data_IF_016175352801
#
_entry.id   IF_016175352801
#
_cell.length_a   1.000
_cell.length_b   1.000
_cell.length_c   1.000
_cell.angle_alpha   90.00
_cell.angle_beta   90.00
_cell.angle_gamma   90.00
#
_symmetry.space_group_name_H-M   'P 1'
#
loop_
_entity.id
_entity.type
_entity.pdbx_description
1 polymer ?
#
# COMPACT_ATOMS: atom_id res chain seq x y z
N UNK A 1 11.49 -8.03 -6.89
CA UNK A 1 11.06 -7.38 -5.47
C UNK A 1 13.24 -7.71 -5.09
N UNK A 2 13.55 -6.56 -4.99
CA UNK A 2 14.80 -6.27 -4.62
C UNK A 2 14.86 -6.62 -3.01
N UNK A 3 13.97 -6.06 -2.10
CA UNK A 3 13.80 -6.03 -1.08
C UNK A 3 12.59 -6.77 -0.38
N UNK A 4 12.90 -7.53 0.87
CA UNK A 4 11.30 -7.87 1.32
C UNK A 4 10.43 -7.07 2.04
N UNK A 5 9.08 -7.32 2.28
CA UNK A 5 8.19 -6.40 2.87
C UNK A 5 8.81 -6.42 4.10
N UNK A 6 8.79 -4.99 4.51
CA UNK A 6 9.03 -4.58 5.88
C UNK A 6 7.66 -4.58 6.77
N UNK A 7 7.47 -5.13 7.80
CA UNK A 7 5.96 -5.37 8.30
C UNK A 7 6.57 -5.28 9.56
N UNK A 8 5.80 -3.87 10.67
CA UNK A 8 5.87 -3.62 12.06
C UNK A 8 4.17 -3.53 12.48
N UNK A 9 4.41 -3.81 13.73
CA UNK A 9 3.03 -3.97 14.57
C UNK A 9 3.19 -2.90 15.70
N UNK A 10 2.26 -2.17 15.79
CA UNK A 10 1.97 -0.75 17.17
C UNK A 10 1.23 -0.85 17.58
N UNK A 11 1.06 -1.32 19.08
CA UNK A 11 -0.08 -1.49 19.98
C UNK A 11 -0.56 -3.04 19.79
N UNK A 12 -0.39 -4.19 19.26
CA UNK A 12 -0.45 -5.35 19.10
C UNK A 12 0.53 -6.34 18.98
N UNK A 13 0.84 -7.40 19.42
CA UNK A 13 1.62 -8.24 19.48
C UNK A 13 1.83 -9.02 17.95
N UNK A 14 3.01 -9.00 17.09
CA UNK A 14 3.18 -9.72 15.66
C UNK A 14 2.46 -10.49 15.38
N UNK A 15 1.89 -10.87 14.37
CA UNK A 15 1.04 -12.09 13.67
C UNK A 15 1.51 -12.82 12.64
N UNK A 16 1.95 -14.01 12.82
CA UNK A 16 2.13 -15.02 11.47
C UNK A 16 1.15 -15.11 10.53
N UNK A 17 -0.03 -15.19 11.11
CA UNK A 17 -1.07 -15.12 9.94
C UNK A 17 -1.22 -13.68 9.67
N UNK A 18 -1.18 -13.06 9.88
CA UNK A 18 -1.10 -11.36 9.30
C UNK A 18 0.02 -11.23 7.87
N UNK A 19 1.34 -11.76 8.98
CA UNK A 19 2.38 -11.10 8.00
C UNK A 19 1.84 -12.36 6.88
N UNK A 20 1.33 -13.26 6.93
CA UNK A 20 1.59 -14.06 5.43
C UNK A 20 0.74 -13.61 4.79
N UNK A 21 -0.59 -12.88 5.13
CA UNK A 21 -1.27 -11.99 4.48
C UNK A 21 -0.82 -11.25 3.86
N UNK A 22 -0.19 -10.19 4.27
CA UNK A 22 0.69 -8.75 4.13
C UNK A 22 1.24 -9.63 2.89
N UNK A 23 2.43 -10.56 2.95
CA UNK A 23 3.23 -11.05 2.50
C UNK A 23 2.29 -10.95 0.74
N UNK A 24 1.58 -11.96 0.80
CA UNK A 24 0.62 -12.43 -0.08
C UNK A 24 -0.21 -11.33 -1.38
N UNK A 25 -0.53 -10.23 -0.77
CA UNK A 25 -0.92 -9.02 -1.02
C UNK A 25 0.32 -7.87 -1.52
N UNK A 26 1.36 -8.23 -1.03
CA UNK A 26 2.45 -7.49 -1.23
C UNK A 26 2.86 -8.08 -3.00
N UNK A 27 2.75 -9.61 -2.86
CA UNK A 27 3.46 -10.52 -4.02
C UNK A 27 2.51 -10.16 -5.30
N UNK A 28 1.07 -9.98 -4.95
CA UNK A 28 0.22 -9.60 -5.59
C UNK A 28 0.68 -8.19 -6.92
N UNK A 29 0.75 -7.02 -5.75
CA UNK A 29 1.05 -5.74 -6.04
C UNK A 29 2.27 -5.91 -7.25
N UNK A 30 3.26 -6.87 -6.68
CA UNK A 30 4.40 -6.82 -7.33
C UNK A 30 4.62 -8.01 -9.10
N UNK A 31 3.37 -8.55 -9.19
CA UNK A 31 3.00 -9.21 -10.02
C UNK A 31 2.63 -8.12 -11.19
N UNK A 32 1.82 -6.57 -10.21
CA UNK A 32 1.51 -5.88 -11.52
C UNK A 32 2.54 -4.96 -12.04
N UNK A 33 3.35 -5.15 -11.29
CA UNK A 33 4.74 -4.09 -11.13
C UNK A 33 5.71 -4.65 -10.19
N UNK A 34 6.64 -4.57 -11.16
CA UNK A 34 7.95 -5.44 -10.72
C UNK A 34 9.37 -4.51 -10.25
N UNK A 35 9.08 -3.04 -9.90
CA UNK A 35 10.05 -2.37 -9.93
C UNK A 35 9.53 -1.55 -8.37
N UNK A 36 8.90 -2.27 -7.55
CA UNK A 36 8.80 -1.78 -6.33
C UNK A 36 10.21 -2.03 -5.48
N UNK A 37 10.73 -1.37 -4.73
CA UNK A 37 11.74 -1.63 -3.88
C UNK A 37 12.27 -1.40 -2.66
N UNK A 38 11.25 -0.76 -2.12
CA UNK A 38 10.81 -1.04 -0.72
C UNK A 38 9.65 -1.00 0.24
N UNK A 39 9.36 -2.10 0.30
CA UNK A 39 7.74 -1.90 0.72
C UNK A 39 7.64 -2.61 1.83
N UNK A 40 6.76 -1.77 2.44
CA UNK A 40 6.63 -1.33 4.23
C UNK A 40 5.56 -1.33 4.39
N UNK A 41 4.59 -2.03 5.12
CA UNK A 41 3.28 -2.35 5.94
C UNK A 41 3.45 -2.10 7.55
N UNK A 42 2.61 -1.02 7.86
CA UNK A 42 2.54 -0.70 9.43
C UNK A 42 1.26 -1.34 9.67
N UNK A 43 1.15 -2.38 10.78
CA UNK A 43 -0.58 -2.54 11.34
C UNK A 43 -0.26 -1.64 12.69
N UNK A 44 -1.61 -0.73 12.95
CA UNK A 44 -1.56 -0.06 14.61
C UNK A 44 -2.81 -0.81 14.81
N UNK A 45 -2.92 -0.75 16.60
CA UNK A 45 -3.81 -0.85 16.94
C UNK A 45 -3.99 0.36 18.43
N UNK A 46 -4.83 1.66 18.02
CA UNK A 46 -4.63 2.43 19.67
C UNK A 46 -5.06 2.02 20.28
N UNK A 47 -5.04 2.48 22.10
CA UNK A 47 -5.14 2.00 23.09
C UNK A 47 -5.46 2.76 23.13
N UNK A 48 -6.91 3.69 23.51
CA UNK A 48 -7.40 4.59 24.45
C UNK A 48 -7.74 4.21 25.62
N UNK A 49 -7.37 5.01 26.45
CA UNK A 49 -7.78 5.12 27.62
C UNK A 49 -9.27 5.00 28.32
N UNK A 50 -10.00 5.29 26.77
CA UNK A 50 -11.40 4.88 27.38
C UNK A 50 -11.51 2.97 27.02
N UNK A 51 -12.28 2.86 27.93
CA UNK A 51 -12.28 1.03 27.82
C UNK A 51 -13.47 0.53 26.51
N UNK A 52 -13.11 1.32 25.04
CA UNK A 52 -13.31 0.35 23.82
C UNK A 52 -12.77 -0.44 23.62
N UNK A 53 -13.63 -1.97 23.82
CA UNK A 53 -12.89 -2.66 23.88
C UNK A 53 -12.11 -3.44 22.43
N UNK A 54 -12.88 -2.74 21.02
CA UNK A 54 -12.59 -3.30 19.97
C UNK A 54 -12.03 -2.05 19.23
N UNK A 55 -11.13 -1.54 19.33
CA UNK A 55 -10.43 -0.38 18.65
C UNK A 55 -10.42 -0.62 17.33
N UNK A 56 -10.23 0.10 16.33
CA UNK A 56 -9.86 -0.31 14.68
C UNK A 56 -8.84 -0.22 14.12
N UNK A 57 -8.26 -1.43 13.33
CA UNK A 57 -6.66 -1.34 12.59
C UNK A 57 -6.55 -0.21 12.29
N UNK A 58 -5.26 0.14 12.13
CA UNK A 58 -5.50 1.58 11.14
C UNK A 58 -3.86 0.56 10.40
N UNK A 59 -4.10 0.48 9.20
CA UNK A 59 -2.77 0.05 8.33
C UNK A 59 -2.50 1.14 7.18
N UNK A 60 -1.02 1.52 7.53
CA UNK A 60 -0.50 2.12 6.49
C UNK A 60 0.15 1.21 5.40
N UNK A 61 0.61 1.49 4.73
CA UNK A 61 1.46 0.88 3.06
C UNK A 61 2.49 2.07 2.43
N UNK A 62 3.81 1.73 2.45
CA UNK A 62 4.37 2.31 2.14
C UNK A 62 5.31 1.66 0.33
N UNK A 63 5.05 1.64 -0.43
CA UNK A 63 5.74 1.57 -1.47
C UNK A 63 6.53 2.74 -2.40
N UNK A 64 7.79 2.20 -2.26
CA UNK A 64 8.87 2.81 -3.27
C UNK A 64 8.82 2.54 -3.80
N UNK A 65 9.02 3.30 -5.45
CA UNK A 65 8.65 3.44 -6.73
C UNK A 65 9.71 4.20 -7.49
N UNK A 66 10.15 4.17 -8.97
CA UNK A 66 10.84 4.83 -9.22
C UNK A 66 10.48 6.18 -8.81
N UNK A 67 10.90 7.03 -9.32
CA UNK A 67 10.37 8.59 -9.02
C UNK A 67 9.80 9.12 -7.98
N UNK A 68 9.19 8.04 -6.91
CA UNK A 68 7.74 8.85 -6.21
C UNK A 68 8.01 7.65 -4.82
N UNK A 69 7.20 8.07 -4.16
CA UNK A 69 6.80 6.79 -2.84
C UNK A 69 5.07 6.94 -3.07
N UNK A 70 4.92 6.06 -2.72
CA UNK A 70 2.98 5.48 -2.68
C UNK A 70 2.92 5.51 -1.23
N UNK A 71 1.76 5.83 -1.35
CA UNK A 71 1.68 6.22 0.52
C UNK A 71 -0.20 5.85 1.01
N UNK A 72 -0.42 5.21 1.55
CA UNK A 72 -1.82 4.67 1.89
C UNK A 72 -1.57 4.62 3.63
N UNK A 73 -2.06 5.38 3.76
CA UNK A 73 -2.88 5.58 5.30
C UNK A 73 -4.74 5.45 5.48
N UNK A 74 -4.70 4.64 5.93
CA UNK A 74 -6.22 4.08 6.18
C UNK A 74 -6.64 4.05 7.13
N UNK A 75 -7.49 5.51 7.28
CA UNK A 75 -7.93 5.45 8.73
C UNK A 75 -10.10 5.81 8.68
N UNK A 76 -10.31 4.74 9.64
CA UNK A 76 -11.88 4.91 9.59
C UNK A 76 -12.27 6.21 9.13
N UNK A 77 -13.41 6.51 8.63
CA UNK A 77 -13.98 8.16 8.79
C UNK A 77 -15.73 8.08 9.40
N UNK A 78 -15.81 7.06 8.84
CA UNK A 78 -17.04 6.39 9.06
C UNK A 78 -17.64 5.69 10.38
N UNK A 79 -18.89 5.91 11.16
CA UNK A 79 -19.02 4.62 12.06
C UNK A 79 -18.89 3.02 11.51
N UNK A 80 -19.67 3.23 10.32
CA UNK A 80 -19.82 1.78 9.71
C UNK A 80 -17.68 0.94 9.02
N UNK A 81 -17.50 2.28 8.59
CA UNK A 81 -16.20 2.02 8.64
C UNK A 81 -15.18 1.83 9.77
N UNK A 82 -15.56 2.13 10.97
CA UNK A 82 -14.49 1.90 11.74
C UNK A 82 -15.24 0.23 12.61
N UNK A 83 -16.36 -0.25 12.26
CA UNK A 83 -16.81 -1.26 12.67
C UNK A 83 -16.21 -2.59 11.72
N UNK A 84 -15.83 -2.02 10.49
CA UNK A 84 -15.31 -2.65 9.81
C UNK A 84 -14.14 -2.86 9.87
N UNK A 85 -13.24 -1.80 10.39
CA UNK A 85 -11.79 -2.03 10.05
C UNK A 85 -11.36 -2.57 11.84
N UNK A 86 -12.52 -3.09 12.84
CA UNK A 86 -12.33 -4.07 13.69
C UNK A 86 -11.78 -5.06 13.44
N UNK A 87 -11.69 -6.04 12.13
CA UNK A 87 -11.57 -6.87 11.34
C UNK A 87 -10.33 -6.19 10.88
N UNK A 88 -9.13 -7.37 10.90
CA UNK A 88 -7.93 -6.68 10.45
C UNK A 88 -7.83 -7.23 8.78
N UNK A 89 -8.73 -8.27 8.70
CA UNK A 89 -8.74 -8.69 7.65
C UNK A 89 -8.98 -7.75 6.61
N UNK A 90 -10.51 -6.91 7.02
CA UNK A 90 -10.90 -6.26 6.18
C UNK A 90 -10.45 -4.87 5.96
N UNK A 91 -9.86 -4.52 7.12
CA UNK A 91 -8.84 -3.14 7.18
C UNK A 91 -7.90 -3.53 5.60
N UNK A 92 -6.87 -4.85 5.84
CA UNK A 92 -5.53 -5.08 5.11
C UNK A 92 -6.28 -5.00 3.92
N UNK A 93 -7.64 -5.76 3.30
CA UNK A 93 -8.21 -5.52 2.03
C UNK A 93 -8.32 -4.28 1.52
N UNK A 94 -8.84 -2.95 2.26
CA UNK A 94 -9.03 -1.99 1.52
C UNK A 94 -8.17 -1.08 1.79
N UNK A 95 -7.28 -1.05 2.88
CA UNK A 95 -5.71 -0.73 1.98
C UNK A 95 -5.13 -1.22 0.92
N UNK A 96 -5.09 -2.77 0.91
CA UNK A 96 -4.21 -3.08 -0.67
C UNK A 96 -4.86 -2.40 -1.43
N UNK A 97 -6.29 -2.41 -1.57
CA UNK A 97 -7.44 -2.17 -2.64
C UNK A 97 -6.98 -0.93 -2.96
N UNK A 98 -6.93 0.13 -2.19
CA UNK A 98 -6.21 1.40 -1.97
C UNK A 98 -5.39 1.53 -2.82
N UNK A 99 -4.24 1.15 -2.20
CA UNK A 99 -2.85 0.68 -2.77
C UNK A 99 -2.58 0.83 -4.57
N UNK A 100 -3.51 -0.38 -4.46
CA UNK A 100 -3.42 -1.09 -5.87
C UNK A 100 -3.97 -0.22 -6.86
N UNK A 101 -5.13 0.95 -6.86
CA UNK A 101 -5.69 1.96 -7.51
C UNK A 101 -4.20 2.79 -7.73
N UNK A 102 -3.53 3.05 -6.32
CA UNK A 102 -2.00 3.76 -6.83
C UNK A 102 -1.30 3.41 -7.45
N UNK A 103 -1.33 2.40 -7.61
CA UNK A 103 -0.15 2.07 -8.11
C UNK A 103 -0.61 1.75 -9.87
N UNK A 104 -1.67 1.44 -9.92
CA UNK A 104 -2.19 1.73 -11.38
C UNK A 104 -2.25 3.43 -12.04
N UNK A 105 -2.76 3.94 -11.11
CA UNK A 105 -2.28 5.21 -11.38
C UNK A 105 -0.98 5.86 -12.03
N UNK A 106 -0.08 5.40 -11.25
CA UNK A 106 1.53 5.90 -10.84
C UNK A 106 1.67 4.98 -12.43
N UNK A 107 2.10 3.06 -12.61
CA UNK A 107 2.01 2.72 -13.74
C UNK A 107 1.61 3.34 -15.33
N UNK A 108 0.43 3.88 -15.36
CA UNK A 108 -0.27 4.74 -16.01
C UNK A 108 0.38 6.11 -16.16
N UNK A 109 0.73 6.69 -15.33
CA UNK A 109 1.14 8.17 -15.31
C UNK A 109 2.64 7.58 -16.02
N UNK A 110 3.51 6.69 -16.14
CA UNK A 110 4.70 6.73 -16.44
C UNK A 110 4.89 6.04 -17.49
N UNK A 111 4.04 5.21 -18.12
CA UNK A 111 3.51 4.82 -19.15
C UNK A 111 3.51 6.30 -20.38
N UNK A 112 2.29 6.65 -19.97
CA UNK A 112 2.35 7.82 -20.99
C UNK A 112 3.02 9.57 -20.64
N UNK A 113 4.30 9.41 -19.64
CA UNK A 113 5.64 10.15 -19.76
C UNK A 113 6.14 9.43 -20.74
N UNK A 114 6.75 7.93 -20.91
CA UNK A 114 7.60 6.99 -21.77
C UNK A 114 7.00 7.68 -23.05
N UNK A 115 5.47 7.39 -23.29
CA UNK A 115 5.07 7.39 -24.83
C UNK A 115 5.03 9.01 -25.16
N UNK A 116 5.33 9.91 -24.13
CA UNK A 116 5.91 11.62 -25.07
C UNK A 116 6.76 11.50 -24.98
N UNK A 117 7.49 11.36 -24.46
CA UNK A 117 8.85 11.46 -24.17
C UNK A 117 9.91 10.58 -25.78
N UNK A 118 9.22 9.46 -25.86
CA UNK A 118 9.40 8.89 -27.56
C UNK A 118 9.11 9.97 -28.16
N UNK A 119 7.96 10.07 -28.28
CA UNK A 119 7.18 10.66 -29.56
C UNK A 119 7.95 12.19 -29.79
N UNK A 120 8.20 13.26 -28.73
CA UNK A 120 9.01 14.07 -28.53
C UNK A 120 10.45 14.08 -29.33
N UNK A 121 11.25 12.64 -28.81
CA UNK A 121 12.23 12.10 -29.35
C UNK A 121 12.86 12.11 -30.79
N UNK A 122 11.62 11.03 -31.21
CA UNK A 122 11.08 11.13 -32.65
C UNK A 122 10.76 12.32 -33.72
N UNK A 123 9.84 13.37 -33.32
CA UNK A 123 9.87 14.68 -33.92
C UNK A 123 11.09 15.29 -33.92
N UNK A 124 11.98 15.14 -33.09
CA UNK A 124 12.96 16.34 -32.62
C UNK A 124 14.18 15.27 -33.55
N UNK A 125 14.46 14.30 -33.94
CA UNK A 125 15.75 13.48 -34.78
C UNK A 125 15.42 14.39 -35.70
N UNK A 126 17.06 14.44 -35.96
CA UNK A 126 17.66 15.30 -37.24
C UNK A 126 17.12 13.88 -38.11
N UNK A 127 16.87 14.70 -39.76
CA UNK A 127 16.45 14.17 -41.06
C UNK A 127 18.12 13.68 -41.55
#
# INVERSE_FOLDING_TARGET
>A
MQTPVQISFHGLDSSEAVESRIREKVAKLEQFFDRITSPRVVVEKHHSSTAVKDQPFHVSIFLEVPGEELVVTQDPKSDAALKDHQDIGIALRDAFATMQRQLRDYVSRMRQAQHVAARTARDEAPL
#
